data_IF_670384564321
#
_entry.id   IF_670384564321
#
_cell.length_a   1.000
_cell.length_b   1.000
_cell.length_c   1.000
_cell.angle_alpha   90.00
_cell.angle_beta   90.00
_cell.angle_gamma   90.00
#
_symmetry.space_group_name_H-M   'P 1'
#
loop_
_entity.id
_entity.type
_entity.pdbx_description
1 polymer ?
#
# COMPACT_ATOMS: atom_id res chain seq x y z
N UNK A 1 22.50 1.97 -8.16
CA UNK A 1 21.88 3.05 -7.70
C UNK A 1 20.68 2.15 -7.66
N UNK A 2 19.63 1.92 -6.99
CA UNK A 2 18.58 1.09 -6.61
C UNK A 2 17.10 2.08 -6.10
N UNK A 3 17.78 3.48 -5.70
CA UNK A 3 16.38 4.39 -5.26
C UNK A 3 15.50 4.48 -6.00
N UNK A 4 15.49 4.44 -7.31
CA UNK A 4 14.45 4.72 -8.46
C UNK A 4 13.46 3.27 -8.77
N UNK A 5 13.86 2.05 -8.45
CA UNK A 5 13.17 0.58 -8.56
C UNK A 5 12.24 0.69 -7.15
N UNK A 6 12.72 1.08 -6.32
CA UNK A 6 12.41 1.13 -4.57
C UNK A 6 11.00 1.96 -4.76
N UNK A 7 11.20 3.44 -5.09
CA UNK A 7 10.31 4.38 -5.32
C UNK A 7 8.96 3.84 -6.25
N UNK A 8 9.11 3.14 -7.38
CA UNK A 8 8.18 2.80 -8.26
C UNK A 8 7.17 1.31 -7.81
N UNK A 9 7.86 0.68 -7.02
CA UNK A 9 7.46 -0.84 -6.69
C UNK A 9 6.60 -0.54 -5.24
N UNK A 10 6.62 0.24 -4.15
CA UNK A 10 5.98 0.11 -3.21
C UNK A 10 5.87 1.69 -2.15
N UNK A 11 4.81 2.10 -3.14
CA UNK A 11 4.87 3.49 -2.74
C UNK A 11 4.40 3.50 -1.26
N UNK A 12 3.82 2.59 -0.35
CA UNK A 12 2.77 2.60 0.58
C UNK A 12 3.77 2.37 1.71
N UNK A 13 4.88 1.25 0.90
CA UNK A 13 5.53 1.24 2.65
C UNK A 13 6.56 1.98 2.35
N UNK A 14 7.18 2.70 1.26
CA UNK A 14 8.09 3.87 1.47
C UNK A 14 7.74 4.76 2.23
N UNK A 15 5.90 5.00 2.43
CA UNK A 15 5.57 6.08 3.05
C UNK A 15 5.57 5.37 4.35
N UNK A 16 5.09 4.59 4.59
CA UNK A 16 5.40 3.61 5.68
C UNK A 16 6.60 3.84 6.66
N UNK A 17 7.81 3.77 6.09
CA UNK A 17 9.30 3.74 5.97
C UNK A 17 9.54 4.68 6.73
N UNK A 18 9.27 6.33 6.15
CA UNK A 18 9.40 7.26 6.28
C UNK A 18 8.79 7.91 7.57
N UNK A 19 7.65 7.43 7.75
CA UNK A 19 6.54 7.80 8.83
C UNK A 19 7.29 7.26 10.17
N UNK A 20 8.27 5.81 10.07
CA UNK A 20 8.58 5.35 10.81
C UNK A 20 9.57 5.82 11.40
N UNK A 21 10.77 6.42 10.53
CA UNK A 21 11.82 6.73 10.72
C UNK A 21 11.66 8.05 11.39
N UNK A 22 10.84 8.91 11.23
CA UNK A 22 10.79 10.08 11.52
C UNK A 22 9.87 9.86 13.11
N UNK A 23 8.94 9.31 13.13
CA UNK A 23 8.74 8.50 14.58
C UNK A 23 10.03 8.25 15.95
N UNK A 24 10.22 7.49 15.10
CA UNK A 24 11.70 7.20 16.09
C UNK A 24 12.33 8.46 16.23
N UNK A 25 12.84 9.43 15.53
CA UNK A 25 13.82 10.54 15.45
C UNK A 25 13.40 11.22 16.22
N UNK A 26 11.89 11.36 16.15
CA UNK A 26 11.03 12.35 16.82
C UNK A 26 10.48 12.06 18.10
N UNK A 27 10.64 11.07 18.66
CA UNK A 27 10.50 9.80 19.99
C UNK A 27 9.29 10.60 20.00
N UNK A 28 7.97 10.58 18.97
CA UNK A 28 6.72 11.06 18.98
C UNK A 28 5.69 9.32 18.30
N UNK A 29 5.94 8.64 19.21
CA UNK A 29 5.45 7.12 18.54
C UNK A 29 3.93 6.87 18.74
N UNK A 30 3.47 7.98 19.56
CA UNK A 30 2.26 7.51 20.03
C UNK A 30 0.91 8.89 18.95
N UNK A 31 1.83 10.03 18.62
CA UNK A 31 1.41 11.10 18.07
C UNK A 31 1.13 10.85 16.42
N UNK A 32 1.86 10.16 16.01
CA UNK A 32 1.89 10.36 14.42
C UNK A 32 2.60 11.69 13.59
N UNK A 33 2.03 11.78 12.23
CA UNK A 33 2.91 12.50 11.66
C UNK A 33 0.97 13.70 11.05
N UNK A 34 1.34 14.60 11.56
CA UNK A 34 0.01 15.61 11.19
C UNK A 34 0.01 15.32 9.57
N UNK A 35 -1.86 15.38 9.74
CA UNK A 35 -2.20 14.82 8.04
C UNK A 35 -1.89 13.43 7.64
N UNK A 36 -1.42 12.70 8.17
CA UNK A 36 -1.70 11.24 7.62
C UNK A 36 -1.59 10.36 9.19
N UNK A 37 -2.92 9.54 8.03
CA UNK A 37 -3.40 8.59 9.34
C UNK A 37 -2.40 7.27 8.78
N UNK A 38 -2.26 6.24 9.68
CA UNK A 38 -1.44 5.21 9.18
C UNK A 38 -2.33 3.82 9.94
N UNK A 39 -2.94 2.91 9.65
CA UNK A 39 -3.17 1.48 10.05
C UNK A 39 -2.53 0.40 9.80
N UNK A 40 -2.43 -0.43 10.54
CA UNK A 40 -1.95 -2.27 10.33
C UNK A 40 -2.81 -3.05 10.57
N UNK A 41 -3.34 -3.53 9.67
CA UNK A 41 -4.30 -5.13 9.38
C UNK A 41 -3.65 -6.65 8.87
N UNK A 42 -4.49 -7.11 9.36
CA UNK A 42 -4.33 -8.32 9.01
C UNK A 42 -3.40 -9.75 9.86
N UNK A 43 -3.03 -10.25 9.85
CA UNK A 43 -2.04 -11.50 10.27
C UNK A 43 -0.62 -11.84 9.49
N UNK A 44 0.21 -12.69 9.50
CA UNK A 44 1.64 -13.20 9.32
C UNK A 44 1.28 -13.82 7.84
N UNK A 45 0.20 -13.58 7.36
CA UNK A 45 -0.03 -14.54 5.86
C UNK A 45 -0.29 -13.20 4.93
N UNK A 46 -0.62 -12.23 5.30
CA UNK A 46 -1.36 -11.22 4.73
C UNK A 46 -1.59 -9.50 5.66
N UNK A 47 -0.62 -9.53 5.57
CA UNK A 47 -0.43 -7.91 6.02
C UNK A 47 -0.67 -6.76 5.13
N UNK A 48 -1.35 -5.97 5.51
CA UNK A 48 -2.25 -4.76 5.42
C UNK A 48 -1.94 -3.53 5.67
N UNK A 49 -1.28 -2.49 5.07
CA UNK A 49 -1.17 -1.25 5.58
C UNK A 49 -1.71 -0.28 4.96
N UNK A 50 -2.74 0.57 5.57
CA UNK A 50 -2.86 1.20 4.73
C UNK A 50 -2.59 3.19 5.50
N UNK A 51 -2.11 3.95 4.46
CA UNK A 51 -1.58 5.40 4.90
C UNK A 51 -2.56 6.57 3.91
N UNK A 52 -3.30 7.29 4.52
CA UNK A 52 -4.00 8.10 4.39
C UNK A 52 -3.23 10.06 4.38
N UNK A 53 -2.99 10.08 3.27
CA UNK A 53 -2.76 11.78 3.29
C UNK A 53 -3.75 12.68 3.60
N UNK A 54 -4.19 13.46 4.48
CA UNK A 54 -5.73 13.99 4.50
C UNK A 54 -5.49 15.25 4.51
N UNK A 55 -4.22 15.64 3.85
CA UNK A 55 -4.09 17.14 4.40
C UNK A 55 -2.99 17.66 3.46
N UNK A 56 -2.76 18.59 2.68
CA UNK A 56 -1.36 19.82 2.50
C UNK A 56 0.29 19.36 3.26
N UNK A 57 -0.17 19.26 4.78
CA UNK A 57 0.78 19.04 5.68
C UNK A 57 1.24 17.36 5.23
N UNK A 58 0.44 16.66 5.31
CA UNK A 58 0.34 15.21 5.31
C UNK A 58 1.33 14.98 4.10
N UNK A 59 1.22 15.87 2.71
CA UNK A 59 1.70 16.04 1.51
C UNK A 59 3.42 16.38 1.67
N UNK A 60 3.29 16.90 2.28
CA UNK A 60 4.58 17.67 2.56
C UNK A 60 5.80 16.86 3.19
N UNK A 61 4.88 16.33 4.88
CA UNK A 61 5.97 15.52 5.84
C UNK A 61 6.23 14.04 4.79
N UNK A 62 4.93 13.73 4.17
CA UNK A 62 5.93 12.11 3.49
C UNK A 62 6.28 12.25 1.78
N UNK A 63 5.91 13.21 0.79
CA UNK A 63 6.47 13.58 0.02
C UNK A 63 5.29 12.90 -1.06
N UNK A 64 3.83 12.64 -0.89
CA UNK A 64 2.99 12.12 -1.54
C UNK A 64 2.16 12.45 -1.45
N UNK A 65 0.64 12.84 -2.67
CA UNK A 65 -0.38 13.28 -2.83
C UNK A 65 -1.34 13.07 -1.81
N UNK A 66 -2.46 14.15 -1.42
CA UNK A 66 -3.22 14.32 -0.69
C UNK A 66 -4.01 11.92 -1.50
N UNK A 67 -4.85 11.32 -0.64
CA UNK A 67 -4.89 9.97 -1.14
C UNK A 67 -4.82 9.03 -0.26
N UNK A 68 -5.30 7.62 -0.64
CA UNK A 68 -5.68 6.49 -0.07
C UNK A 68 -4.12 6.05 -0.62
N UNK A 69 -2.72 5.82 0.03
CA UNK A 69 -2.11 3.75 -0.32
C UNK A 69 -1.97 2.94 0.68
N UNK A 70 -2.44 1.62 -0.34
CA UNK A 70 -2.74 0.43 0.47
C UNK A 70 -1.92 -0.42 0.05
N UNK A 71 -1.70 -1.26 0.89
CA UNK A 71 0.12 -2.43 0.57
C UNK A 71 -0.72 -3.62 1.27
N UNK A 72 -0.96 -4.95 0.02
CA UNK A 72 -0.80 -6.05 0.77
C UNK A 72 0.68 -7.02 0.40
N UNK A 73 1.11 -6.91 1.84
CA UNK A 73 2.20 -7.79 1.12
C UNK A 73 1.67 -9.68 1.89
N UNK A 74 2.33 -10.02 0.64
CA UNK A 74 1.54 -12.03 1.01
C UNK A 74 3.14 -12.57 0.48
N UNK A 75 3.89 -12.61 1.53
CA UNK A 75 5.16 -13.06 1.38
C UNK A 75 5.15 -14.71 1.02
N UNK A 76 3.87 -15.47 1.34
CA UNK A 76 4.08 -16.74 0.23
C UNK A 76 3.09 -16.98 -0.66
N UNK A 77 2.95 -16.02 -1.02
CA UNK A 77 1.80 -16.21 -2.44
C UNK A 77 2.75 -16.70 -3.64
N UNK A 78 4.05 -16.65 -3.45
CA UNK A 78 5.16 -17.38 -4.52
C UNK A 78 4.83 -18.85 -4.49
N UNK A 79 4.52 -19.24 -3.41
CA UNK A 79 4.59 -20.81 -3.24
C UNK A 79 3.19 -21.67 -3.49
N UNK A 80 2.39 -21.34 -4.31
CA UNK A 80 1.44 -21.71 -5.31
C UNK A 80 0.42 -22.85 -4.14
N UNK A 81 0.44 -21.39 -3.52
CA UNK A 81 -0.63 -21.78 -2.05
C UNK A 81 -2.17 -21.19 -2.96
N UNK A 82 -2.86 -22.29 -3.21
CA UNK A 82 -4.36 -21.71 -3.43
C UNK A 82 -5.24 -20.80 -3.00
N UNK A 83 -5.14 -21.73 -1.65
CA UNK A 83 -6.21 -20.85 -0.44
C UNK A 83 -5.41 -19.39 -0.20
N UNK A 84 -4.41 -19.11 -0.21
CA UNK A 84 -3.59 -18.33 0.46
C UNK A 84 -3.82 -17.35 -0.74
N UNK A 85 -3.93 -17.84 -2.42
CA UNK A 85 -4.14 -17.12 -3.03
C UNK A 85 -5.59 -16.44 -3.07
N UNK A 86 -6.46 -17.07 -3.07
CA UNK A 86 -7.70 -16.66 -2.96
C UNK A 86 -8.00 -15.98 -1.81
N UNK A 87 -7.37 -16.04 -0.53
CA UNK A 87 -7.55 -15.36 0.65
C UNK A 87 -7.07 -13.94 0.13
N UNK A 88 -5.98 -13.77 -0.48
CA UNK A 88 -5.28 -12.48 -1.00
C UNK A 88 -6.24 -11.51 -1.79
N UNK A 89 -6.95 -12.71 -3.07
CA UNK A 89 -8.15 -12.03 -3.67
C UNK A 89 -9.05 -11.29 -3.09
N UNK A 90 -9.73 -12.08 -2.04
CA UNK A 90 -10.64 -11.33 -0.93
C UNK A 90 -9.96 -10.24 -0.22
N UNK A 91 -9.22 -10.34 -0.22
CA UNK A 91 -8.78 -9.44 0.69
C UNK A 91 -8.17 -7.73 -0.10
N UNK A 92 -7.58 -8.07 -1.24
CA UNK A 92 -8.05 -7.13 -2.29
C UNK A 92 -9.01 -6.56 -2.77
N UNK A 93 -9.96 -7.20 -2.98
CA UNK A 93 -11.50 -7.16 -3.63
C UNK A 93 -11.86 -6.51 -2.00
N UNK A 94 -11.81 -6.24 -1.13
CA UNK A 94 -12.29 -5.50 0.15
C UNK A 94 -11.60 -4.29 0.33
N UNK A 95 -10.42 -4.30 0.58
CA UNK A 95 -9.52 -3.21 0.37
C UNK A 95 -10.40 -2.12 -0.97
N UNK A 96 -10.28 -2.55 -2.32
CA UNK A 96 -10.84 -2.11 -3.65
C UNK A 96 -11.96 -1.75 -3.46
N UNK A 97 -13.41 -2.53 -2.32
CA UNK A 97 -14.71 -1.93 -2.15
C UNK A 97 -14.63 -0.97 -1.35
N UNK A 98 -13.51 -0.51 -0.28
CA UNK A 98 -13.85 0.35 0.87
C UNK A 98 -13.08 1.76 0.09
N UNK A 99 -12.12 2.01 -0.93
CA UNK A 99 -12.35 3.29 -1.52
C UNK A 99 -12.79 3.53 -2.79
N UNK A 100 -13.14 2.75 -3.32
CA UNK A 100 -14.07 3.01 -4.69
C UNK A 100 -15.54 3.03 -4.28
N UNK A 101 -15.83 3.92 -5.48
CA UNK A 101 -17.61 3.97 -5.34
C UNK A 101 -17.89 3.73 -6.59
N UNK A 102 -18.11 2.11 -6.62
CA UNK A 102 -18.99 1.91 -8.33
C UNK A 102 -20.36 1.74 -8.04
N UNK A 103 -20.82 2.18 -9.58
CA UNK A 103 -22.26 1.99 -9.45
C UNK A 103 -22.27 1.27 -11.15
N UNK A 104 -23.33 1.07 -11.49
CA UNK A 104 -23.53 1.23 -13.21
C UNK A 104 -23.42 1.87 -14.00
N UNK A 105 -23.21 2.76 -13.27
CA UNK A 105 -23.08 3.89 -14.79
C UNK A 105 -21.09 4.51 -14.59
N UNK A 106 -20.49 3.60 -13.39
CA UNK A 106 -19.13 4.02 -13.47
C UNK A 106 -18.25 3.38 -14.60
N UNK A 107 -17.58 4.08 -15.08
CA UNK A 107 -16.30 4.00 -16.25
C UNK A 107 -15.23 3.12 -15.54
N UNK A 108 -14.72 2.32 -15.41
CA UNK A 108 -13.95 2.19 -14.24
C UNK A 108 -12.54 1.20 -15.38
N UNK A 109 -11.72 2.52 -15.34
CA UNK A 109 -10.12 1.84 -16.18
C UNK A 109 -9.08 1.57 -15.41
N UNK A 110 -8.68 -0.28 -14.91
CA UNK A 110 -8.06 -0.52 -14.23
C UNK A 110 -6.37 -0.71 -14.75
N UNK A 111 -5.11 -0.09 -14.31
CA UNK A 111 -4.35 -0.09 -14.92
C UNK A 111 -3.34 -0.89 -13.81
N UNK A 112 -2.48 -2.24 -14.67
CA UNK A 112 -1.36 -2.97 -13.82
C UNK A 112 -0.31 -2.37 -14.05
N UNK A 113 0.55 -2.45 -13.10
CA UNK A 113 1.95 -1.51 -12.96
C UNK A 113 3.11 -2.17 -12.55
N UNK A 114 3.24 -3.47 -13.64
CA UNK A 114 4.34 -4.28 -12.92
C UNK A 114 5.59 -4.33 -12.54
N UNK A 115 6.34 -5.08 -12.02
CA UNK A 115 8.00 -5.21 -12.15
C UNK A 115 8.26 -6.48 -12.84
N UNK A 116 8.97 -6.16 -14.07
CA UNK A 116 9.73 -7.03 -15.37
C UNK A 116 10.43 -7.72 -13.99
N UNK A 117 11.43 -7.57 -13.32
CA UNK A 117 12.42 -7.87 -12.59
C UNK A 117 12.05 -9.19 -11.88
N UNK A 118 10.80 -8.68 -11.15
CA UNK A 118 9.82 -9.90 -10.18
C UNK A 118 8.95 -10.36 -10.85
N UNK A 119 9.25 -11.13 -11.95
CA UNK A 119 8.04 -12.23 -12.73
C UNK A 119 7.91 -13.17 -11.81
N UNK A 120 7.04 -14.09 -11.10
CA UNK A 120 5.89 -13.88 -11.21
C UNK A 120 4.71 -13.32 -10.43
N UNK A 121 5.49 -12.46 -9.74
CA UNK A 121 4.73 -11.68 -8.78
C UNK A 121 4.23 -10.26 -9.55
N UNK A 122 4.61 -10.01 -10.89
CA UNK A 122 4.57 -8.89 -11.52
C UNK A 122 2.70 -8.69 -11.81
N UNK A 123 2.19 -7.68 -11.73
CA UNK A 123 0.67 -7.47 -12.42
C UNK A 123 1.11 -6.53 -14.10
N UNK A 124 0.52 -6.90 -14.66
CA UNK A 124 0.71 -6.50 -15.81
C UNK A 124 2.44 -6.50 -16.55
N UNK A 125 2.35 -5.90 -17.97
CA UNK A 125 3.86 -6.69 -18.38
C UNK A 125 5.26 -5.74 -18.13
#
# INVERSE_FOLDING_TARGET
MDGFRNVRTDLTLEAHELLRERAVREKKEEEGIPGVEMENTGDDEIKITRVRVVSPAGESAIGKPMGNYITLEVPGLRENDQVLYENTCKALAKELTGILKLDDKTLTLVVGLGNWNVTPDALGP
#
